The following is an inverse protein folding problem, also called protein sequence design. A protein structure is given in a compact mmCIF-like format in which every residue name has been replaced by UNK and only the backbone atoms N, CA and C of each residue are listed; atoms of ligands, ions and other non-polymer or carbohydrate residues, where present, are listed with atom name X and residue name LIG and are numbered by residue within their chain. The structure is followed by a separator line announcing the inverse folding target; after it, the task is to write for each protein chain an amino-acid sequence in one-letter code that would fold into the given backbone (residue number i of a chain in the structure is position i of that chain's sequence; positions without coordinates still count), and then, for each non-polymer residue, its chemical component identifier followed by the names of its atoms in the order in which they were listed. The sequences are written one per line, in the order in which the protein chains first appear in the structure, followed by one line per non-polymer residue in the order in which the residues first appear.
data_IF_252273840376
#
_entry.id   IF_252273840376
#
_cell.length_a   1.000
_cell.length_b   1.000
_cell.length_c   1.000
_cell.angle_alpha   90.00
_cell.angle_beta   90.00
_cell.angle_gamma   90.00
#
_symmetry.space_group_name_H-M   'P 1'
#
loop_
_entity.id
_entity.type
_entity.pdbx_description
1 polymer ?
#
# COMPACT_ATOMS: atom_id res chain seq x y z
N UNK A 1 -35.59 -32.38 -57.22
CA UNK A 1 -34.69 -30.84 -56.48
C UNK A 1 -34.48 -31.45 -54.72
N UNK A 2 -33.76 -32.08 -54.57
CA UNK A 2 -34.23 -32.94 -53.74
C UNK A 2 -33.16 -34.05 -52.56
N UNK A 3 -31.98 -33.56 -52.89
CA UNK A 3 -30.94 -34.01 -52.19
C UNK A 3 -29.80 -33.49 -51.48
N UNK A 4 -30.34 -32.17 -51.22
CA UNK A 4 -29.48 -30.96 -50.65
C UNK A 4 -30.22 -30.79 -49.14
N UNK A 5 -31.55 -31.10 -49.28
CA UNK A 5 -32.12 -30.68 -47.24
C UNK A 5 -31.60 -31.70 -46.65
N UNK A 6 -31.38 -33.08 -46.66
CA UNK A 6 -31.23 -34.60 -45.75
C UNK A 6 -30.00 -34.21 -44.81
N UNK A 7 -28.87 -33.68 -45.77
CA UNK A 7 -27.05 -33.15 -45.07
C UNK A 7 -27.31 -32.19 -44.13
N UNK A 8 -28.18 -31.05 -44.28
CA UNK A 8 -28.48 -29.99 -43.14
C UNK A 8 -29.14 -31.02 -41.99
N UNK A 9 -30.10 -31.43 -42.27
CA UNK A 9 -30.82 -31.54 -40.87
C UNK A 9 -30.10 -32.31 -40.24
N UNK A 10 -29.22 -33.86 -40.57
CA UNK A 10 -28.41 -34.91 -39.77
C UNK A 10 -27.38 -34.03 -38.92
N UNK A 11 -27.23 -32.42 -39.24
CA UNK A 11 -25.93 -32.01 -38.51
C UNK A 11 -26.58 -30.71 -37.34
N UNK A 12 -27.78 -30.68 -37.45
CA UNK A 12 -28.27 -30.12 -36.12
C UNK A 12 -29.53 -31.08 -35.05
N UNK A 13 -29.80 -32.02 -35.34
CA UNK A 13 -29.82 -33.13 -34.14
C UNK A 13 -28.42 -33.40 -33.61
N UNK A 14 -27.17 -33.30 -33.52
CA UNK A 14 -26.33 -33.83 -32.93
C UNK A 14 -25.86 -32.41 -31.74
N UNK A 15 -26.44 -31.11 -32.29
CA UNK A 15 -25.73 -29.83 -31.43
C UNK A 15 -27.16 -29.81 -30.30
N UNK A 16 -28.19 -29.94 -30.40
CA UNK A 16 -29.43 -29.86 -29.08
C UNK A 16 -29.03 -30.96 -28.07
N UNK A 17 -29.05 -32.29 -28.18
CA UNK A 17 -28.97 -33.01 -27.55
C UNK A 17 -26.86 -32.77 -26.30
N UNK A 18 -26.28 -32.27 -26.60
CA UNK A 18 -25.65 -32.02 -25.82
C UNK A 18 -25.82 -30.81 -24.79
N UNK A 19 -26.60 -29.81 -25.62
CA UNK A 19 -26.27 -28.33 -24.76
C UNK A 19 -27.73 -28.81 -23.79
N UNK A 20 -29.17 -29.71 -24.06
CA UNK A 20 -29.74 -30.16 -23.28
C UNK A 20 -29.16 -31.13 -21.79
N UNK A 21 -28.26 -31.72 -21.73
CA UNK A 21 -27.70 -32.62 -20.79
C UNK A 21 -26.60 -31.73 -20.13
N UNK A 22 -26.07 -30.90 -20.07
CA UNK A 22 -25.30 -29.71 -19.39
C UNK A 22 -26.22 -28.70 -18.46
N UNK A 23 -27.65 -28.40 -18.78
CA UNK A 23 -28.30 -27.18 -18.20
C UNK A 23 -29.10 -28.42 -16.77
N UNK A 24 -29.34 -29.53 -17.11
CA UNK A 24 -29.83 -30.59 -16.34
C UNK A 24 -28.84 -31.06 -14.99
N UNK A 25 -27.56 -30.58 -15.34
CA UNK A 25 -26.39 -31.31 -14.41
C UNK A 25 -25.93 -29.80 -12.79
N UNK A 26 -26.66 -28.61 -12.85
CA UNK A 26 -25.92 -27.79 -11.98
C UNK A 26 -26.87 -27.06 -11.79
N UNK A 27 -28.49 -27.34 -10.75
CA UNK A 27 -29.07 -26.73 -9.82
C UNK A 27 -29.86 -27.54 -8.71
N UNK A 28 -29.14 -27.77 -7.34
CA UNK A 28 -29.76 -27.57 -6.29
C UNK A 28 -28.81 -28.03 -5.55
N UNK A 29 -27.77 -27.32 -4.80
CA UNK A 29 -27.17 -27.56 -3.27
C UNK A 29 -26.25 -26.47 -3.22
N UNK A 30 -26.65 -25.44 -2.69
CA UNK A 30 -26.11 -23.99 -2.06
C UNK A 30 -26.70 -24.00 -0.95
N UNK A 31 -25.86 -24.18 0.21
CA UNK A 31 -26.39 -24.42 1.61
C UNK A 31 -26.31 -22.74 2.02
N UNK A 32 -27.28 -22.17 2.93
CA UNK A 32 -27.78 -21.05 3.40
C UNK A 32 -26.80 -19.84 4.09
N UNK A 33 -25.50 -20.17 3.90
CA UNK A 33 -24.60 -19.34 4.66
C UNK A 33 -23.75 -18.95 4.02
N UNK A 34 -24.30 -17.84 3.06
CA UNK A 34 -24.01 -16.96 2.06
C UNK A 34 -24.75 -15.82 2.17
N UNK A 35 -24.92 -15.89 3.41
CA UNK A 35 -26.19 -14.26 4.16
C UNK A 35 -25.09 -14.19 4.86
N UNK A 36 -23.95 -13.50 4.92
CA UNK A 36 -23.33 -12.77 5.58
C UNK A 36 -21.74 -11.98 5.00
N UNK A 37 -21.83 -11.81 3.66
CA UNK A 37 -20.72 -11.07 3.47
C UNK A 37 -21.11 -9.65 2.77
N UNK A 38 -21.43 -9.15 4.01
CA UNK A 38 -21.50 -7.50 3.72
C UNK A 38 -19.96 -6.98 3.75
N UNK A 39 -19.47 -7.34 2.64
CA UNK A 39 -18.30 -6.67 1.59
C UNK A 39 -18.42 -5.55 1.41
N UNK A 40 -18.01 -4.22 2.26
CA UNK A 40 -17.68 -2.88 1.59
C UNK A 40 -16.16 -3.14 0.63
N UNK A 41 -16.43 -3.88 -0.32
CA UNK A 41 -15.42 -2.95 -1.37
C UNK A 41 -15.54 -1.64 -1.46
N UNK A 42 -15.53 -1.12 -0.14
CA UNK A 42 -14.21 0.16 -1.01
C UNK A 42 -12.85 -0.55 -1.77
N UNK A 43 -13.76 -0.66 -3.06
CA UNK A 43 -12.25 0.06 -4.13
C UNK A 43 -12.54 1.67 -3.57
N UNK A 44 -11.27 1.95 -2.58
CA UNK A 44 -10.54 2.72 -3.03
C UNK A 44 -8.94 2.63 -3.99
N UNK A 45 -9.33 3.24 -4.84
CA UNK A 45 -7.81 3.35 -5.63
C UNK A 45 -6.84 3.12 -4.59
N UNK A 46 -6.03 2.08 -4.29
CA UNK A 46 -4.92 2.24 -3.02
C UNK A 46 -3.89 2.33 -3.84
N UNK A 47 -3.76 3.88 -4.19
CA UNK A 47 -2.78 4.64 -4.92
C UNK A 47 -1.20 4.10 -4.29
N UNK A 48 -1.21 3.48 -2.98
CA UNK A 48 -0.31 3.61 -2.41
C UNK A 48 -0.23 2.25 -1.76
N UNK A 49 0.40 1.55 -1.11
CA UNK A 49 1.02 0.30 -0.18
C UNK A 49 1.99 0.69 0.86
N UNK A 50 1.49 0.33 2.10
CA UNK A 50 2.60 0.86 3.13
C UNK A 50 2.94 -0.44 3.68
N UNK A 51 4.25 -0.89 3.81
CA UNK A 51 4.66 -1.70 4.60
C UNK A 51 5.17 -1.57 5.95
N UNK A 52 5.24 -2.11 6.99
CA UNK A 52 6.22 -2.14 8.23
C UNK A 52 6.95 -3.22 8.57
N UNK A 53 8.71 -3.20 8.07
CA UNK A 53 9.15 -4.27 8.34
C UNK A 53 10.45 -4.47 9.17
N UNK A 54 9.82 -4.87 10.17
CA UNK A 54 11.25 -4.96 11.20
C UNK A 54 12.30 -4.96 11.11
N UNK A 55 13.40 -4.95 12.04
CA UNK A 55 14.66 -5.42 11.75
C UNK A 55 14.75 -6.62 11.84
N UNK A 56 16.08 -7.56 11.72
CA UNK A 56 15.97 -8.82 12.01
C UNK A 56 16.04 -9.12 13.62
N UNK A 57 15.32 -10.27 14.35
CA UNK A 57 14.96 -10.20 15.53
C UNK A 57 14.46 -9.50 15.92
N UNK A 58 13.71 -8.33 16.12
CA UNK A 58 12.74 -7.34 16.37
C UNK A 58 11.53 -7.62 16.33
N UNK A 59 10.71 -7.80 17.06
CA UNK A 59 9.10 -7.79 17.16
C UNK A 59 8.10 -6.94 16.35
N UNK A 60 6.85 -7.32 16.51
CA UNK A 60 5.92 -6.61 15.27
C UNK A 60 6.47 -5.03 15.87
N UNK A 61 5.69 -3.81 14.81
CA UNK A 61 6.26 -2.19 15.29
C UNK A 61 5.25 -2.11 16.61
N UNK A 62 6.26 -1.19 17.29
CA UNK A 62 5.36 -0.56 18.67
C UNK A 62 3.98 1.00 17.97
N UNK A 63 4.14 0.66 16.90
CA UNK A 63 2.98 1.90 16.45
C UNK A 63 2.19 1.77 15.26
N UNK A 64 1.27 2.66 15.07
CA UNK A 64 0.80 2.56 13.65
C UNK A 64 0.94 3.00 12.51
N UNK A 65 0.94 2.88 11.47
CA UNK A 65 0.43 4.25 10.41
C UNK A 65 -0.69 3.83 10.16
N UNK A 66 -1.59 4.93 10.47
CA UNK A 66 -3.24 5.24 10.28
C UNK A 66 -3.08 5.45 8.81
N UNK A 67 -2.54 6.35 8.19
CA UNK A 67 -2.78 7.09 7.07
C UNK A 67 -1.76 7.38 6.30
N UNK A 68 -2.08 7.31 5.27
CA UNK A 68 -0.65 7.44 4.05
C UNK A 68 -1.05 8.79 2.61
N UNK A 69 -0.60 9.69 2.56
CA UNK A 69 -0.99 10.27 1.35
C UNK A 69 0.02 10.73 0.63
N UNK A 70 0.41 10.38 -0.82
CA UNK A 70 1.52 10.73 -1.66
C UNK A 70 1.08 11.78 -2.51
N UNK A 71 2.09 12.52 -2.78
CA UNK A 71 2.85 13.76 -3.75
C UNK A 71 3.76 13.65 -5.36
N UNK A 72 3.92 14.86 -5.76
CA UNK A 72 5.12 14.45 -6.79
C UNK A 72 6.08 14.61 -5.34
N UNK A 73 6.93 14.10 -5.49
CA UNK A 73 8.03 13.99 -5.00
C UNK A 73 8.24 13.26 -3.17
N UNK A 74 6.92 13.42 -2.71
CA UNK A 74 6.80 12.92 -1.45
C UNK A 74 5.59 12.16 -0.89
N UNK A 75 5.74 11.84 0.25
CA UNK A 75 4.69 11.33 0.83
C UNK A 75 4.60 11.68 2.56
N UNK A 76 3.24 11.98 2.64
CA UNK A 76 2.91 12.20 4.00
C UNK A 76 2.27 10.71 4.74
N UNK A 77 2.67 10.55 6.16
CA UNK A 77 2.79 9.85 6.94
C UNK A 77 1.74 9.55 8.23
N UNK A 78 0.62 9.33 8.89
CA UNK A 78 0.05 9.89 10.20
C UNK A 78 0.30 8.84 10.77
N UNK A 79 1.29 8.51 11.76
CA UNK A 79 1.40 7.80 12.84
C UNK A 79 1.51 7.71 13.92
N UNK A 80 0.64 6.84 14.49
CA UNK A 80 0.09 6.58 15.85
C UNK A 80 1.03 5.57 17.23
N UNK A 81 0.78 6.15 18.42
CA UNK A 81 1.56 5.34 19.23
C UNK A 81 0.04 4.65 20.18
N UNK A 82 -0.31 3.39 20.07
CA UNK A 82 -1.22 2.85 20.23
C UNK A 82 -1.23 2.09 21.90
N UNK A 83 -0.05 2.74 22.03
CA UNK A 83 0.31 1.87 23.59
C UNK A 83 0.15 3.35 24.80
N UNK A 84 0.12 2.97 26.13
CA UNK A 84 -0.12 3.67 27.04
C UNK A 84 1.08 4.11 27.59
N UNK A 85 2.05 4.16 26.89
CA UNK A 85 3.25 5.13 27.53
C UNK A 85 3.94 5.69 25.98
N UNK A 86 4.38 7.22 26.66
CA UNK A 86 5.34 7.60 25.40
C UNK A 86 5.97 7.07 24.70
N UNK A 87 6.18 7.23 23.69
CA UNK A 87 7.83 6.51 22.79
C UNK A 87 7.97 7.64 21.67
N UNK A 88 9.62 7.65 21.73
CA UNK A 88 10.29 8.42 20.80
C UNK A 88 11.00 7.48 19.69
N UNK A 89 10.30 8.50 18.65
CA UNK A 89 10.72 8.06 17.20
C UNK A 89 11.66 8.92 16.72
N UNK A 90 12.47 8.07 16.24
CA UNK A 90 14.20 8.52 15.32
C UNK A 90 14.11 8.61 13.95
N UNK A 91 14.08 9.05 12.99
CA UNK A 91 14.54 8.58 11.73
C UNK A 91 15.94 8.92 11.77
N UNK A 92 16.76 8.14 10.84
CA UNK A 92 17.93 7.77 10.43
C UNK A 92 18.54 8.16 9.73
N UNK A 93 17.87 7.38 8.41
CA UNK A 93 18.33 7.78 7.08
C UNK A 93 17.05 7.23 6.35
N UNK A 94 16.99 7.07 4.80
CA UNK A 94 15.81 6.28 3.66
C UNK A 94 16.57 6.40 2.47
N UNK A 95 15.54 5.99 1.40
CA UNK A 95 15.52 6.14 0.30
C UNK A 95 14.25 6.78 -0.10
N UNK A 96 13.82 7.49 -1.49
CA UNK A 96 13.29 7.08 -2.29
C UNK A 96 13.81 6.93 -3.61
N UNK A 97 12.92 5.92 -4.29
CA UNK A 97 13.42 4.81 -5.68
C UNK A 97 12.23 5.42 -6.86
N UNK A 98 12.78 6.25 -7.83
CA UNK A 98 11.77 5.95 -8.93
C UNK A 98 11.66 4.86 -9.44
N UNK A 99 10.39 4.52 -10.55
CA UNK A 99 10.56 4.10 -11.58
C UNK A 99 11.35 3.53 -12.18
N UNK A 100 12.57 4.23 -13.16
CA UNK A 100 13.34 4.19 -13.43
C UNK A 100 15.03 3.62 -12.87
N UNK A 101 14.77 3.83 -11.50
CA UNK A 101 15.47 3.07 -10.26
C UNK A 101 16.57 4.06 -9.57
N UNK A 102 16.01 5.47 -10.16
CA UNK A 102 17.00 6.80 -10.06
C UNK A 102 16.64 6.80 -8.03
N UNK A 103 17.92 6.45 -7.60
CA UNK A 103 17.68 7.10 -5.83
C UNK A 103 17.95 8.23 -5.24
N UNK A 104 17.25 8.82 -4.62
CA UNK A 104 17.37 10.02 -3.98
C UNK A 104 17.35 10.10 -2.59
N UNK A 105 18.10 10.65 -2.19
CA UNK A 105 18.33 11.29 -0.33
C UNK A 105 16.80 11.51 0.00
N UNK A 106 16.44 11.35 1.25
CA UNK A 106 15.33 11.46 1.68
C UNK A 106 15.42 12.93 2.75
N UNK A 107 14.46 14.00 2.97
CA UNK A 107 14.16 14.33 4.10
C UNK A 107 12.91 14.33 4.87
N UNK A 108 12.79 14.48 5.89
CA UNK A 108 11.63 14.40 6.73
C UNK A 108 10.87 16.01 7.64
N UNK A 109 10.02 15.81 7.16
CA UNK A 109 8.79 17.43 7.88
C UNK A 109 7.87 16.62 8.85
N UNK A 110 7.99 17.48 10.13
CA UNK A 110 7.39 16.68 11.19
C UNK A 110 6.11 17.97 11.50
N UNK A 111 6.27 19.33 11.19
CA UNK A 111 5.75 20.46 11.06
C UNK A 111 5.98 21.26 9.99
N UNK A 112 5.25 22.28 9.20
CA UNK A 112 5.17 22.87 7.99
C UNK A 112 6.14 23.72 7.80
N UNK A 113 6.98 23.72 8.50
CA UNK A 113 8.84 24.41 8.03
C UNK A 113 9.69 24.31 8.43
N UNK A 114 10.07 23.43 7.30
CA UNK A 114 11.52 22.89 7.21
C UNK A 114 12.11 21.66 6.89
N UNK A 115 12.89 20.97 6.72
CA UNK A 115 13.29 19.59 7.27
C UNK A 115 14.02 19.73 8.64
N UNK A 116 13.36 18.38 9.05
CA UNK A 116 13.64 18.14 10.72
C UNK A 116 14.46 17.05 10.63
N UNK A 117 15.48 17.02 11.41
CA UNK A 117 16.75 15.57 11.87
C UNK A 117 15.73 15.46 13.27
N UNK A 118 15.46 16.18 14.09
CA UNK A 118 15.06 15.70 15.21
C UNK A 118 14.15 14.48 15.16
N UNK A 119 14.87 13.55 16.73
CA UNK A 119 13.52 12.89 17.30
C UNK A 119 12.11 13.62 17.34
N UNK A 120 11.01 13.06 16.68
CA UNK A 120 9.76 13.42 17.87
C UNK A 120 9.42 12.26 18.65
N UNK A 121 8.54 12.87 19.95
CA UNK A 121 8.00 12.38 20.96
C UNK A 121 6.89 12.19 20.38
N UNK A 122 5.96 11.00 20.94
CA UNK A 122 4.48 10.33 20.55
C UNK A 122 4.06 10.21 21.49
N UNK A 123 3.54 10.92 22.32
CA UNK A 123 2.36 10.50 23.69
C UNK A 123 1.69 9.24 23.95
N UNK A 124 1.68 8.50 24.35
CA UNK A 124 0.19 7.74 24.67
C UNK A 124 -1.06 8.11 24.35
N UNK A 125 -1.30 7.20 23.14
CA UNK A 125 -2.37 6.75 22.36
C UNK A 125 -2.51 8.39 21.45
N UNK A 126 -1.59 8.96 21.35
CA UNK A 126 -1.45 10.30 20.28
C UNK A 126 -0.86 9.39 18.96
N UNK A 127 -0.92 10.78 18.23
CA UNK A 127 -0.26 10.53 16.87
C UNK A 127 0.41 11.77 16.54
N UNK A 128 1.43 11.39 15.41
CA UNK A 128 2.06 12.15 14.48
C UNK A 128 1.95 12.58 12.92
N UNK A 129 2.06 13.42 12.52
CA UNK A 129 2.22 13.72 11.16
C UNK A 129 3.21 13.95 10.29
N UNK A 130 3.91 13.14 9.56
CA UNK A 130 5.14 13.37 9.23
C UNK A 130 5.14 13.35 7.87
N UNK A 131 6.27 14.12 6.72
CA UNK A 131 6.15 13.92 5.53
C UNK A 131 7.65 13.96 4.98
N UNK A 132 7.60 12.74 4.21
CA UNK A 132 9.22 12.27 3.51
C UNK A 132 9.30 13.06 2.47
N UNK A 133 10.43 13.52 1.96
CA UNK A 133 10.42 14.31 0.96
C UNK A 133 11.97 13.52 0.15
N UNK A 134 12.00 14.16 -1.05
CA UNK A 134 13.18 13.47 -2.14
C UNK A 134 13.83 14.81 -1.81
N UNK A 135 14.57 14.38 -2.05
CA UNK A 135 16.67 15.82 -1.80
C UNK A 135 17.38 15.26 -3.27
N UNK A 136 17.45 16.69 -4.08
CA UNK A 136 18.29 16.91 -4.75
C UNK A 136 19.51 16.40 -4.36
N UNK A 137 20.92 16.19 -4.99
CA UNK A 137 22.25 16.06 -5.14
C UNK A 137 22.65 17.60 -4.34
N UNK A 138 22.00 18.59 -4.52
CA UNK A 138 22.92 19.93 -3.53
C UNK A 138 21.84 19.83 -2.25
N UNK A 139 21.38 18.98 -1.75
CA UNK A 139 20.67 18.62 -0.43
C UNK A 139 18.79 19.36 -0.39
N UNK A 140 18.79 20.25 -1.67
CA UNK A 140 17.51 21.15 -1.95
C UNK A 140 16.57 19.94 -2.45
N UNK A 141 14.80 20.35 -2.02
CA UNK A 141 13.81 19.74 -2.36
C UNK A 141 13.53 19.28 -3.90
N UNK A 142 13.02 18.23 -3.67
CA UNK A 142 12.92 17.84 -5.52
C UNK A 142 11.86 18.35 -5.51
N UNK A 143 11.26 19.84 -6.30
CA UNK A 143 10.02 20.35 -6.29
C UNK A 143 9.45 19.72 -7.37
N UNK A 144 8.39 20.36 -7.62
CA UNK A 144 7.23 20.27 -8.83
C UNK A 144 7.77 20.70 -10.14
N UNK A 145 8.38 22.36 -9.50
CA UNK A 145 8.59 23.20 -10.93
C UNK A 145 9.90 22.76 -11.73
N UNK A 146 10.93 21.83 -11.04
CA UNK A 146 12.19 21.57 -11.77
C UNK A 146 12.29 20.38 -12.19
N UNK A 147 11.57 19.31 -11.15
CA UNK A 147 11.84 18.02 -11.53
C UNK A 147 10.92 16.97 -11.00
N UNK A 148 9.24 17.15 -11.05
CA UNK A 148 8.81 16.45 -10.11
C UNK A 148 8.86 14.87 -10.52
N UNK A 149 8.93 14.04 -9.40
CA UNK A 149 8.73 13.04 -9.26
C UNK A 149 7.05 12.22 -9.37
N UNK A 150 6.97 11.60 -9.92
CA UNK A 150 5.56 11.12 -10.49
C UNK A 150 5.62 9.43 -10.09
N UNK A 151 4.57 9.12 -9.92
CA UNK A 151 4.24 7.43 -9.76
C UNK A 151 4.58 6.58 -10.87
N UNK A 152 4.98 5.60 -11.39
CA UNK A 152 5.63 4.70 -10.17
C UNK A 152 6.56 5.07 -8.87
N UNK A 153 6.84 4.96 -7.60
CA UNK A 153 8.10 5.28 -6.94
C UNK A 153 7.64 4.50 -5.46
N UNK A 154 8.77 4.05 -4.95
CA UNK A 154 8.82 3.40 -3.89
C UNK A 154 9.62 4.30 -2.82
N UNK A 155 9.43 4.63 -1.41
CA UNK A 155 9.99 5.11 -0.30
C UNK A 155 10.44 4.39 0.73
N UNK A 156 11.58 4.50 1.30
CA UNK A 156 11.54 3.28 2.53
C UNK A 156 12.81 4.49 3.64
N UNK A 157 11.72 4.46 4.87
CA UNK A 157 12.49 5.19 5.79
C UNK A 157 12.44 4.43 7.24
N UNK A 158 13.73 4.52 7.37
CA UNK A 158 14.81 3.43 8.30
C UNK A 158 14.23 4.58 10.15
N UNK A 159 13.11 3.65 10.87
CA UNK A 159 13.14 3.95 11.89
C UNK A 159 13.62 3.61 13.56
N UNK A 160 14.11 4.03 14.64
CA UNK A 160 14.08 3.37 15.44
C UNK A 160 13.02 4.19 16.76
N UNK A 161 12.55 3.51 17.44
CA UNK A 161 11.88 3.39 18.20
C UNK A 161 11.78 3.35 19.64
N UNK A 162 12.11 3.91 20.36
CA UNK A 162 12.54 4.49 21.57
C UNK A 162 11.51 4.55 22.62
N UNK A 163 10.91 3.42 23.95
CA UNK A 163 10.40 3.15 25.02
C UNK A 163 10.96 3.30 25.79
N UNK A 164 11.18 3.55 26.50
CA UNK A 164 11.98 3.55 27.89
C UNK A 164 13.30 3.00 27.67
N UNK A 165 13.67 1.59 28.26
CA UNK A 165 14.80 1.10 27.85
C UNK A 165 14.49 0.16 26.57
N UNK A 166 13.69 -0.27 25.94
CA UNK A 166 13.24 -0.74 24.97
C UNK A 166 13.64 0.15 23.52
N UNK A 167 14.01 -0.49 22.73
CA UNK A 167 14.54 -0.08 21.43
C UNK A 167 13.98 -1.37 20.36
N UNK A 168 13.14 -0.38 19.72
CA UNK A 168 12.90 -0.98 18.09
C UNK A 168 13.44 -0.67 16.70
N UNK A 169 14.04 -1.82 16.30
CA UNK A 169 14.44 -0.56 14.99
C UNK A 169 13.40 -1.52 13.31
N UNK A 170 13.62 -0.62 12.50
CA UNK A 170 12.77 -1.07 11.71
C UNK A 170 12.51 0.24 10.52
N UNK A 171 11.51 -0.30 8.64
CA UNK A 171 11.56 0.22 8.00
C UNK A 171 10.45 0.31 7.55
N UNK A 172 9.55 1.46 7.59
CA UNK A 172 8.41 2.12 6.63
C UNK A 172 8.55 1.84 5.50
N UNK A 173 7.57 1.12 4.30
CA UNK A 173 8.14 1.12 2.81
C UNK A 173 6.90 1.86 2.25
N UNK A 174 7.09 2.58 1.45
CA UNK A 174 5.78 3.57 0.80
C UNK A 174 6.38 2.87 -0.50
N UNK A 175 4.91 2.07 -1.39
CA UNK A 175 4.83 1.61 -2.42
C UNK A 175 3.72 2.56 -3.19
N UNK A 176 3.50 3.38 -4.55
CA UNK A 176 3.00 4.22 -5.19
C UNK A 176 2.69 4.04 -6.38
N UNK A 177 1.99 3.73 -7.00
CA UNK A 177 1.52 3.14 -7.93
C UNK A 177 1.27 4.41 -9.15
#
# INVERSE_FOLDING_TARGET
MEKAFERVVMRVAGVAGLVGLLVLSGCRLLPPELRTLKSPIRLSPIKHEVTVQPAQGMGPAPFKIDQAKAGSSEVQLTISNPTTSTIRMVWSDGTFITADSISYAIGVRTDRDGLSTQSTTIEANGAVQMTVVALAKDGKLVTSVDKSIEAPYRVGLKLTVERGITRWKGTVWVFVL
#
